data_IF_715622638420
#
_entry.id   IF_715622638420
#
_cell.length_a   1.000
_cell.length_b   1.000
_cell.length_c   1.000
_cell.angle_alpha   90.00
_cell.angle_beta   90.00
_cell.angle_gamma   90.00
#
_symmetry.space_group_name_H-M   'P 1'
#
loop_
_entity.id
_entity.type
_entity.pdbx_description
1 polymer ?
#
# COMPACT_ATOMS: atom_id res chain seq x y z
N UNK A 1 -11.72 -7.24 15.88
CA UNK A 1 -10.73 -7.70 14.45
C UNK A 1 -9.62 -6.71 14.53
N UNK A 2 -8.06 -6.98 14.76
CA UNK A 2 -6.93 -6.07 14.38
C UNK A 2 -7.15 -5.52 12.87
N UNK A 3 -6.95 -4.16 12.40
CA UNK A 3 -6.45 -3.54 11.55
C UNK A 3 -5.46 -3.80 10.86
N UNK A 4 -5.19 -4.56 9.76
CA UNK A 4 -3.22 -5.12 9.21
C UNK A 4 -2.27 -3.67 9.12
N UNK A 5 -2.84 -2.13 9.34
CA UNK A 5 -1.91 -1.33 9.19
C UNK A 5 -1.03 -1.17 10.28
N UNK A 6 -0.65 -2.09 11.41
CA UNK A 6 0.81 -2.15 12.41
C UNK A 6 1.36 -3.29 11.60
N UNK A 7 1.50 -3.95 10.78
CA UNK A 7 2.26 -5.21 9.90
C UNK A 7 3.58 -3.99 9.31
N UNK A 8 3.86 -3.07 8.91
CA UNK A 8 5.11 -2.36 7.82
C UNK A 8 5.41 -1.62 9.29
N UNK A 9 5.59 -1.68 10.35
CA UNK A 9 6.15 -1.09 11.26
C UNK A 9 6.88 -2.26 11.94
N UNK A 10 6.49 -3.63 11.41
CA UNK A 10 7.54 -4.92 11.32
C UNK A 10 8.94 -4.76 10.89
N UNK A 11 9.74 -4.37 11.56
CA UNK A 11 10.97 -4.56 11.17
C UNK A 11 11.42 -3.47 10.27
N UNK A 12 11.36 -2.22 10.85
CA UNK A 12 12.74 -0.77 10.02
C UNK A 12 11.94 -0.23 8.56
N UNK A 13 10.70 -0.70 7.91
CA UNK A 13 10.81 -0.04 6.65
C UNK A 13 8.94 0.74 6.86
N UNK A 14 9.42 2.12 6.55
CA UNK A 14 8.21 3.01 6.83
C UNK A 14 7.28 3.38 5.79
N UNK A 15 6.30 2.74 6.33
CA UNK A 15 4.98 2.45 4.91
C UNK A 15 3.99 3.89 5.62
N UNK A 16 3.21 4.58 4.36
CA UNK A 16 2.69 5.55 4.77
C UNK A 16 1.55 4.58 3.48
N UNK A 17 -0.15 5.22 3.90
CA UNK A 17 -1.04 4.94 2.33
C UNK A 17 -1.65 5.99 2.69
N UNK A 18 -1.86 6.31 1.18
CA UNK A 18 -3.22 7.65 0.95
C UNK A 18 -3.94 7.27 0.38
N UNK A 19 -5.17 8.10 -0.28
CA UNK A 19 -5.56 8.05 -1.28
C UNK A 19 -5.55 9.56 -1.90
N UNK A 20 -5.26 9.22 -3.81
CA UNK A 20 -5.19 10.28 -4.85
C UNK A 20 -6.20 11.49 -4.60
N UNK A 21 -5.52 12.62 -4.32
CA UNK A 21 -6.75 13.47 -3.62
C UNK A 21 -7.44 13.71 -4.92
N UNK A 22 -7.16 13.45 -6.54
CA UNK A 22 -7.83 13.97 -7.24
C UNK A 22 -8.60 12.83 -7.89
N UNK A 23 -8.02 11.60 -7.53
CA UNK A 23 -9.14 10.22 -8.01
C UNK A 23 -8.72 9.10 -6.78
N UNK A 24 -10.58 9.21 -6.44
CA UNK A 24 -11.09 8.96 -4.82
C UNK A 24 -10.69 7.49 -5.14
N UNK A 25 -10.51 6.87 -6.03
CA UNK A 25 -10.52 5.54 -6.88
C UNK A 25 -9.31 4.94 -6.74
N UNK A 26 -8.35 6.00 -6.73
CA UNK A 26 -6.59 5.55 -6.78
C UNK A 26 -6.47 5.65 -5.39
N UNK A 27 -5.75 4.56 -5.02
CA UNK A 27 -4.81 4.54 -3.38
C UNK A 27 -3.45 4.29 -3.71
N UNK A 28 -2.44 4.52 -3.02
CA UNK A 28 -0.94 5.02 -2.91
C UNK A 28 -0.64 4.11 -1.33
N UNK A 29 0.64 3.15 -2.02
CA UNK A 29 1.23 2.90 -0.47
C UNK A 29 2.59 3.21 -0.67
N UNK A 30 3.05 3.64 0.06
CA UNK A 30 4.66 4.54 -0.37
C UNK A 30 5.19 3.48 0.99
N UNK A 31 6.53 2.74 0.74
CA UNK A 31 7.25 2.33 1.78
C UNK A 31 8.45 2.92 1.69
N UNK A 32 9.49 3.32 2.51
CA UNK A 32 10.70 3.64 2.67
C UNK A 32 11.27 2.32 3.72
N UNK A 33 12.10 1.63 2.65
CA UNK A 33 12.91 1.10 3.56
C UNK A 33 14.52 1.42 3.90
N UNK A 34 14.53 1.50 5.58
CA UNK A 34 15.32 2.08 6.42
C UNK A 34 16.03 0.89 7.21
N UNK A 35 15.95 -0.64 6.28
CA UNK A 35 16.85 -1.56 7.20
C UNK A 35 17.82 -2.00 5.89
N UNK A 36 18.77 -3.18 6.75
CA UNK A 36 19.84 -3.61 6.10
C UNK A 36 19.31 -4.48 4.83
N UNK A 37 18.16 -5.17 4.64
CA UNK A 37 17.92 -6.13 4.17
C UNK A 37 16.71 -6.00 2.88
N UNK A 38 17.08 -6.24 1.42
CA UNK A 38 15.96 -6.09 0.78
C UNK A 38 14.69 -6.60 1.18
N UNK A 39 13.19 -5.61 1.08
CA UNK A 39 12.29 -6.29 1.34
C UNK A 39 11.26 -5.82 0.02
N UNK A 40 10.58 -6.54 -0.25
CA UNK A 40 9.42 -6.37 -0.94
C UNK A 40 8.33 -6.38 -0.29
N UNK A 41 7.33 -5.53 -0.65
CA UNK A 41 6.34 -4.86 -0.20
C UNK A 41 5.14 -4.71 -1.29
N UNK A 42 4.02 -4.33 -1.23
CA UNK A 42 2.55 -4.31 -2.66
C UNK A 42 1.62 -3.22 -1.74
N UNK A 43 0.92 -2.65 -2.46
CA UNK A 43 -0.41 -2.02 -1.58
C UNK A 43 -1.59 -2.91 -1.85
N UNK A 44 -2.42 -2.45 -0.88
CA UNK A 44 -3.59 -3.15 -0.98
C UNK A 44 -4.96 -2.29 -0.23
N UNK A 45 -5.74 -2.45 -1.28
CA UNK A 45 -6.32 -0.70 -1.58
C UNK A 45 -8.13 -1.56 -1.54
N UNK A 46 -8.72 -1.14 -0.49
CA UNK A 46 -9.96 -1.30 0.19
C UNK A 46 -11.28 -1.00 -0.82
N UNK A 47 -11.77 -1.38 -2.10
CA UNK A 47 -12.61 -0.45 -2.92
C UNK A 47 -13.90 -0.42 -2.34
N UNK A 48 -14.19 -0.84 -1.35
CA UNK A 48 -15.76 -0.98 -0.44
C UNK A 48 -16.15 -1.88 -0.92
N UNK A 49 -17.28 -1.65 -1.85
CA UNK A 49 -18.26 -2.57 -2.19
C UNK A 49 -17.84 -3.49 -3.27
N UNK A 50 -16.76 -2.87 -4.16
CA UNK A 50 -16.42 -3.78 -5.03
C UNK A 50 -14.95 -4.70 -5.03
N UNK A 51 -14.57 -5.46 -5.63
CA UNK A 51 -13.11 -6.10 -5.07
C UNK A 51 -11.98 -5.64 -4.89
N UNK A 52 -11.15 -5.42 -3.76
CA UNK A 52 -10.17 -5.46 -3.07
C UNK A 52 -9.24 -4.91 -4.28
N UNK A 53 -8.43 -4.44 -4.45
CA UNK A 53 -7.07 -4.49 -5.39
C UNK A 53 -5.57 -4.57 -5.21
N UNK A 54 -4.80 -5.03 -5.18
CA UNK A 54 -3.44 -5.29 -4.80
C UNK A 54 -2.83 -4.34 -6.11
N UNK A 55 -1.48 -3.53 -5.37
CA UNK A 55 -0.87 -2.90 -5.84
C UNK A 55 0.35 -4.03 -6.76
N UNK A 56 1.50 -3.18 -7.56
CA UNK A 56 2.41 -4.02 -8.09
C UNK A 56 3.11 -4.26 -6.99
N UNK A 57 3.81 -5.71 -6.99
CA UNK A 57 4.88 -5.88 -6.03
C UNK A 57 6.01 -5.06 -6.49
N UNK A 58 6.40 -4.16 -5.26
CA UNK A 58 7.70 -3.70 -5.40
C UNK A 58 9.12 -3.85 -4.42
N UNK A 59 10.11 -4.06 -5.37
CA UNK A 59 11.33 -4.72 -4.04
C UNK A 59 12.20 -3.04 -3.89
N UNK A 60 12.29 -2.94 -2.62
CA UNK A 60 12.85 -2.01 -2.22
C UNK A 60 14.64 -2.54 -1.73
N UNK A 61 15.51 -1.89 -2.04
CA UNK A 61 17.05 -2.12 -1.72
C UNK A 61 17.30 -1.61 -0.04
N UNK A 62 17.79 -1.49 0.37
CA UNK A 62 18.28 -1.00 1.71
C UNK A 62 18.32 0.53 1.77
N UNK A 63 17.95 1.44 2.39
CA UNK A 63 17.73 2.76 1.94
C UNK A 63 17.08 3.69 1.13
N UNK A 64 16.55 2.63 0.16
CA UNK A 64 15.59 2.45 -0.78
C UNK A 64 14.12 3.40 -0.65
N UNK A 65 13.46 4.34 -1.41
CA UNK A 65 11.98 4.08 -1.54
C UNK A 65 11.06 3.97 -2.44
N UNK A 66 10.34 3.99 -2.41
CA UNK A 66 9.15 3.29 -3.35
C UNK A 66 7.70 2.85 -3.37
N UNK A 67 6.86 3.37 -4.16
CA UNK A 67 5.75 3.53 -4.02
C UNK A 67 5.04 2.34 -4.77
N UNK A 68 3.93 1.31 -4.66
CA UNK A 68 2.89 0.84 -5.16
C UNK A 68 1.27 1.51 -4.99
N UNK A 69 1.16 1.14 -6.12
CA UNK A 69 -0.46 2.19 -6.36
C UNK A 69 -1.14 1.03 -7.18
N UNK A 70 -2.23 1.02 -7.24
CA UNK A 70 -3.63 0.47 -7.59
C UNK A 70 -4.79 1.40 -7.69
N UNK A 71 -5.91 1.70 -8.81
CA UNK A 71 -7.09 1.47 -9.04
C UNK A 71 -7.96 0.81 -8.97
N UNK A 72 -9.40 1.41 -8.16
CA UNK A 72 -10.42 0.33 -7.71
C UNK A 72 -11.24 0.90 -9.03
N UNK A 73 -12.33 -0.09 -9.16
CA UNK A 73 -12.62 -0.08 -10.79
C UNK A 73 -13.92 1.08 -10.92
N UNK A 74 -14.25 1.39 -11.75
CA UNK A 74 -14.92 2.85 -11.64
C UNK A 74 -16.48 2.65 -10.86
N UNK A 75 -16.79 1.37 -10.36
CA UNK A 75 -18.15 1.28 -10.04
C UNK A 75 -18.05 1.64 -8.64
N UNK A 76 -16.82 0.85 -8.12
CA UNK A 76 -16.57 1.17 -6.79
C UNK A 76 -17.14 2.76 -6.08
N UNK A 77 -17.31 2.68 -4.51
CA UNK A 77 -17.53 3.63 -3.88
C UNK A 77 -16.41 5.11 -3.67
N UNK A 78 -15.38 4.59 -4.07
CA UNK A 78 -14.39 5.12 -3.84
C UNK A 78 -13.14 3.81 -3.45
N UNK A 79 -11.94 4.43 -2.76
CA UNK A 79 -11.06 3.63 -2.02
C UNK A 79 -11.47 4.16 -0.66
N UNK A 80 -11.77 2.99 0.34
CA UNK A 80 -12.26 2.68 1.79
C UNK A 80 -11.12 2.95 2.31
N UNK A 81 -9.40 2.44 2.27
CA UNK A 81 -8.41 2.23 2.91
C UNK A 81 -7.82 1.79 2.00
N UNK A 82 -6.76 2.36 2.65
CA UNK A 82 -5.18 1.94 1.53
C UNK A 82 -4.42 1.32 2.95
N UNK A 83 -3.83 -0.33 2.57
CA UNK A 83 -2.87 -0.77 3.33
C UNK A 83 -1.90 -1.33 2.45
N UNK A 84 -1.10 -2.02 3.08
CA UNK A 84 0.21 -2.41 1.98
C UNK A 84 0.71 -4.12 2.91
N UNK A 85 0.93 -4.76 2.28
CA UNK A 85 1.23 -6.12 2.99
C UNK A 85 3.01 -6.09 1.85
N UNK A 86 3.58 -6.18 3.23
CA UNK A 86 5.07 -6.77 3.21
C UNK A 86 5.80 -8.40 3.39
N UNK A 87 6.45 -8.52 2.36
CA UNK A 87 7.57 -10.31 2.30
C UNK A 87 8.87 -10.49 2.12
#
# INVERSE_FOLDING_TARGET
>A
MAAPAQAAAQAGVDCDGWVHNNNPDHGIAGCKNNTDRTVTFRAEIVCGWAPDVSGQWVTLAPGQYSESSGVCAIYSSGVGSVGWTIQ
#
